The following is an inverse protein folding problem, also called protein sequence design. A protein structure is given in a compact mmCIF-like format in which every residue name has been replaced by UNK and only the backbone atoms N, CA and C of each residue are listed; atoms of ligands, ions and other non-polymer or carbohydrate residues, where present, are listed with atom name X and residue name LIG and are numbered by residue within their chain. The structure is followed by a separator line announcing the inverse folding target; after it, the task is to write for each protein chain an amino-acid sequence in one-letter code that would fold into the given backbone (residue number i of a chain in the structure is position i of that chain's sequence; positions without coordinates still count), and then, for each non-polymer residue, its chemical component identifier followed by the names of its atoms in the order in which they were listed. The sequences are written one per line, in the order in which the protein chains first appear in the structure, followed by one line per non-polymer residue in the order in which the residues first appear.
data_IF_082147820963
#
_entry.id   IF_082147820963
#
_cell.length_a   1.000
_cell.length_b   1.000
_cell.length_c   1.000
_cell.angle_alpha   90.00
_cell.angle_beta   90.00
_cell.angle_gamma   90.00
#
_symmetry.space_group_name_H-M   'P 1'
#
loop_
_entity.id
_entity.type
_entity.pdbx_description
1 polymer ?
#
# COMPACT_ATOMS: atom_id res chain seq x y z
N UNK A 1 -12.24 6.60 21.50
CA UNK A 1 -13.38 7.48 20.96
C UNK A 1 -12.44 8.73 21.28
N UNK A 2 -12.08 9.04 19.85
CA UNK A 2 -11.24 10.25 19.70
C UNK A 2 -11.45 11.90 19.48
N UNK A 3 -12.89 11.77 19.47
CA UNK A 3 -13.96 13.20 19.53
C UNK A 3 -15.04 12.89 19.09
N UNK A 4 -15.70 13.83 18.42
CA UNK A 4 -16.97 14.37 18.24
C UNK A 4 -17.05 14.70 17.29
N UNK A 5 -17.72 14.95 16.11
CA UNK A 5 -17.82 15.90 14.80
C UNK A 5 -19.42 16.00 14.78
N UNK A 6 -20.10 17.38 14.28
CA UNK A 6 -21.37 17.75 14.26
C UNK A 6 -21.65 17.60 12.88
N UNK A 7 -22.25 16.92 12.17
CA UNK A 7 -23.06 17.26 10.79
C UNK A 7 -24.41 17.00 10.90
N UNK A 8 -24.74 18.61 10.33
CA UNK A 8 -26.39 18.56 10.32
C UNK A 8 -27.22 18.70 11.49
N UNK A 9 -26.57 19.06 12.46
CA UNK A 9 -27.25 18.69 14.18
C UNK A 9 -27.14 17.95 14.77
N UNK A 10 -26.35 16.50 13.96
CA UNK A 10 -26.29 15.41 14.42
C UNK A 10 -24.86 15.18 15.06
N UNK A 11 -24.14 14.75 16.27
CA UNK A 11 -23.09 14.41 16.88
C UNK A 11 -22.75 13.05 16.43
N UNK A 12 -21.46 12.87 15.94
CA UNK A 12 -21.29 11.81 15.67
C UNK A 12 -19.87 10.77 16.06
N UNK A 13 -19.73 9.75 16.78
CA UNK A 13 -18.58 10.14 17.07
C UNK A 13 -17.17 9.40 16.26
N UNK A 14 -15.96 10.25 16.12
CA UNK A 14 -14.71 10.02 15.31
C UNK A 14 -14.19 8.68 15.78
N UNK A 15 -14.95 7.80 14.77
CA UNK A 15 -13.98 6.19 14.47
C UNK A 15 -12.50 6.24 13.71
N UNK A 16 -11.84 5.81 14.95
CA UNK A 16 -10.04 5.81 14.49
C UNK A 16 -10.38 4.72 13.89
N UNK A 17 -9.82 4.71 11.98
CA UNK A 17 -9.25 3.39 11.22
C UNK A 17 -8.69 2.45 12.37
N UNK A 18 -9.84 1.21 12.60
CA UNK A 18 -9.31 0.11 13.06
C UNK A 18 -8.72 -1.05 12.12
N UNK A 19 -7.87 -2.06 12.32
CA UNK A 19 -7.51 -2.71 11.45
C UNK A 19 -8.92 -3.67 11.88
N UNK A 20 -9.14 -4.04 10.29
CA UNK A 20 -9.98 -5.17 10.37
C UNK A 20 -10.06 -6.73 11.00
N UNK A 21 -10.83 -7.11 11.84
CA UNK A 21 -10.88 -8.45 12.83
C UNK A 21 -10.34 -9.49 12.01
N UNK A 22 -9.15 -10.23 11.92
CA UNK A 22 -8.60 -10.96 10.76
C UNK A 22 -8.22 -12.28 11.78
N UNK A 23 -8.22 -13.21 11.41
CA UNK A 23 -7.85 -14.76 12.52
C UNK A 23 -5.82 -14.60 11.92
N UNK A 24 -5.62 -14.02 11.03
CA UNK A 24 -4.38 -14.32 10.49
C UNK A 24 -3.28 -13.86 11.49
N UNK A 25 -1.89 -14.60 11.73
CA UNK A 25 -0.85 -14.11 12.40
C UNK A 25 0.03 -14.41 11.58
N UNK A 26 1.23 -13.34 12.08
CA UNK A 26 2.23 -13.12 11.32
C UNK A 26 3.31 -14.13 10.97
N UNK A 27 3.09 -15.38 12.14
CA UNK A 27 4.05 -16.52 12.73
C UNK A 27 3.37 -18.02 12.26
N UNK A 28 2.27 -18.03 11.68
CA UNK A 28 1.41 -18.77 11.38
C UNK A 28 2.45 -19.97 10.50
N UNK A 29 1.87 -21.45 10.66
CA UNK A 29 2.90 -22.18 9.85
C UNK A 29 2.54 -22.04 8.73
N UNK A 30 3.34 -22.60 7.34
CA UNK A 30 3.41 -22.08 6.50
C UNK A 30 2.11 -23.17 5.83
N UNK A 31 1.71 -24.53 6.18
CA UNK A 31 0.49 -25.03 5.56
C UNK A 31 -0.39 -23.76 6.59
N UNK A 32 -0.56 -23.62 7.24
CA UNK A 32 -2.00 -22.66 7.80
C UNK A 32 -2.19 -21.21 6.81
N UNK A 33 -1.07 -20.75 6.43
CA UNK A 33 -0.90 -19.58 5.61
C UNK A 33 -1.36 -20.01 4.15
N UNK A 34 -0.96 -20.88 3.87
CA UNK A 34 -1.61 -21.33 2.22
C UNK A 34 -2.82 -21.31 2.86
N UNK A 35 -3.93 -21.87 3.61
CA UNK A 35 -5.14 -21.73 3.41
C UNK A 35 -5.67 -20.14 3.80
N UNK A 36 -4.89 -19.17 3.85
CA UNK A 36 -5.38 -17.79 3.75
C UNK A 36 -5.92 -17.51 2.53
N UNK A 37 -7.24 -16.70 2.48
CA UNK A 37 -7.99 -15.84 1.45
C UNK A 37 -7.40 -14.80 1.36
N UNK A 38 -6.25 -14.21 0.41
CA UNK A 38 -6.22 -12.51 0.20
C UNK A 38 -6.53 -12.35 -1.46
N UNK A 39 -7.31 -11.04 -1.61
CA UNK A 39 -8.11 -10.56 -2.57
C UNK A 39 -6.93 -9.18 -2.49
N UNK A 40 -6.50 -8.73 -3.50
CA UNK A 40 -6.00 -7.58 -4.02
C UNK A 40 -7.24 -6.40 -3.77
N UNK A 41 -7.01 -5.36 -3.65
CA UNK A 41 -7.65 -4.36 -3.46
C UNK A 41 -7.24 -2.91 -4.24
N UNK A 42 -8.21 -2.06 -3.99
CA UNK A 42 -8.06 -0.71 -4.42
C UNK A 42 -7.47 -0.46 -5.85
N UNK A 43 -7.93 -0.69 -6.55
CA UNK A 43 -7.45 -0.67 -7.98
C UNK A 43 -7.69 0.67 -8.64
N UNK A 44 -8.03 1.72 -8.13
CA UNK A 44 -8.25 3.00 -8.28
C UNK A 44 -7.49 3.86 -9.28
N UNK A 45 -5.77 3.62 -8.83
CA UNK A 45 -4.61 4.17 -9.54
C UNK A 45 -4.04 2.57 -10.98
N UNK A 46 -5.28 1.57 -10.97
CA UNK A 46 -4.44 0.74 -12.12
C UNK A 46 -4.35 0.43 -13.53
N UNK A 47 -3.67 0.26 -13.87
CA UNK A 47 -3.56 0.71 -15.46
C UNK A 47 -3.22 -0.48 -16.77
N UNK A 48 -3.70 -0.42 -17.29
CA UNK A 48 -3.45 -1.38 -18.50
C UNK A 48 -2.25 -1.35 -18.73
N UNK A 49 -1.99 -2.72 -18.95
CA UNK A 49 -0.67 -2.44 -20.08
C UNK A 49 -0.45 -3.08 -21.66
N UNK A 50 -1.66 -2.91 -22.07
CA UNK A 50 -1.61 -2.83 -23.41
C UNK A 50 -1.87 -1.68 -24.07
N UNK A 51 -1.71 -0.31 -23.30
CA UNK A 51 -2.20 0.96 -23.16
C UNK A 51 -1.21 1.49 -22.58
N UNK A 52 -0.87 3.24 -23.47
CA UNK A 52 0.13 4.32 -22.79
C UNK A 52 -0.58 4.49 -21.43
N UNK A 53 0.63 4.43 -20.77
CA UNK A 53 0.28 4.86 -19.18
C UNK A 53 -0.43 6.33 -19.54
N UNK A 54 -1.54 6.47 -18.37
CA UNK A 54 -2.27 7.52 -18.20
C UNK A 54 -1.39 8.66 -17.14
N UNK A 55 -0.51 8.54 -16.61
CA UNK A 55 0.65 8.90 -16.03
C UNK A 55 2.15 8.62 -15.98
N UNK A 56 3.38 9.45 -16.27
CA UNK A 56 4.74 8.70 -15.63
C UNK A 56 5.40 8.52 -14.19
N UNK A 57 4.00 8.73 -13.73
CA UNK A 57 4.24 8.99 -11.98
C UNK A 57 3.31 7.83 -11.15
N UNK A 58 3.76 6.73 -10.62
CA UNK A 58 2.78 5.79 -9.83
C UNK A 58 3.30 5.91 -8.46
N UNK A 59 2.13 4.97 -7.91
CA UNK A 59 2.24 4.72 -6.41
C UNK A 59 2.98 5.51 -5.66
N UNK A 60 2.31 5.36 -4.49
CA UNK A 60 3.37 6.46 -2.89
C UNK A 60 4.61 6.53 -3.01
N UNK A 61 5.17 7.43 -2.79
CA UNK A 61 6.21 8.22 -2.55
C UNK A 61 7.50 7.26 -1.99
N UNK A 62 6.75 6.19 -0.55
CA UNK A 62 7.65 5.72 -0.20
C UNK A 62 7.83 4.00 -1.02
N UNK A 63 7.08 3.22 -1.72
CA UNK A 63 7.21 2.56 -2.22
C UNK A 63 7.34 2.58 -3.85
N UNK A 64 7.98 4.07 -4.37
CA UNK A 64 8.38 3.73 -5.94
C UNK A 64 9.53 3.31 -6.46
N UNK A 65 9.29 2.39 -7.27
CA UNK A 65 10.57 1.72 -8.41
C UNK A 65 11.04 3.16 -8.74
N UNK A 66 12.35 2.82 -8.76
CA UNK A 66 13.38 3.33 -8.76
C UNK A 66 13.49 4.20 -10.44
N UNK A 67 12.92 3.26 -11.34
CA UNK A 67 12.65 3.54 -12.79
C UNK A 67 11.77 4.84 -12.82
N UNK A 68 10.67 4.58 -12.10
CA UNK A 68 9.66 5.79 -11.87
C UNK A 68 10.22 7.37 -11.24
N UNK A 69 11.11 7.01 -10.38
CA UNK A 69 11.67 8.18 -9.62
C UNK A 69 12.69 9.19 -10.75
N UNK A 70 13.20 8.22 -11.64
CA UNK A 70 13.79 8.70 -12.76
C UNK A 70 13.03 8.96 -13.67
N UNK A 71 11.67 9.17 -14.02
CA UNK A 71 11.25 8.95 -15.07
C UNK A 71 11.22 8.96 -16.04
N UNK A 72 11.87 7.01 -16.35
CA UNK A 72 12.32 6.23 -16.75
C UNK A 72 11.16 5.50 -17.64
N UNK A 73 10.84 4.72 -18.41
CA UNK A 73 9.30 3.74 -18.79
C UNK A 73 9.12 3.24 -17.73
N UNK A 74 8.27 2.41 -17.35
CA UNK A 74 8.31 1.51 -16.02
C UNK A 74 6.40 0.58 -16.97
N UNK A 75 6.63 -0.56 -16.28
CA UNK A 75 5.68 -1.69 -16.60
C UNK A 75 5.72 -2.76 -15.21
N UNK A 76 5.24 -3.75 -15.67
CA UNK A 76 4.80 -4.34 -14.30
C UNK A 76 5.52 -4.81 -12.81
N UNK A 77 6.82 -4.75 -13.60
CA UNK A 77 7.98 -4.86 -12.56
C UNK A 77 8.02 -4.06 -11.59
N UNK A 78 6.76 -2.51 -11.71
CA UNK A 78 6.96 -1.71 -10.14
C UNK A 78 5.92 -2.45 -9.18
N UNK A 79 5.10 -3.26 -9.17
CA UNK A 79 4.24 -3.85 -8.60
C UNK A 79 5.23 -5.22 -7.47
N UNK A 80 6.27 -5.76 -8.43
CA UNK A 80 7.02 -6.45 -7.95
C UNK A 80 8.13 -5.86 -6.97
N UNK A 81 8.34 -4.39 -7.22
CA UNK A 81 8.96 -3.70 -6.54
C UNK A 81 8.27 -3.47 -4.75
N UNK A 82 7.39 -2.56 -5.14
CA UNK A 82 6.29 -2.32 -4.16
C UNK A 82 5.37 -3.36 -3.35
N UNK A 83 5.99 -4.40 -3.94
CA UNK A 83 5.33 -5.63 -2.84
C UNK A 83 6.74 -6.23 -2.19
N UNK A 84 8.19 -6.02 -2.52
CA UNK A 84 9.31 -5.94 -1.89
C UNK A 84 9.44 -4.99 -0.80
N UNK A 85 9.06 -3.65 -1.02
CA UNK A 85 9.22 -2.55 -0.14
C UNK A 85 8.05 -3.14 1.09
N UNK A 86 6.50 -3.35 1.11
CA UNK A 86 5.95 -4.22 1.72
C UNK A 86 6.03 -5.02 2.77
N UNK A 87 6.98 -6.12 2.49
CA UNK A 87 7.80 -6.97 2.86
C UNK A 87 8.57 -6.27 4.11
N UNK A 88 9.45 -4.89 3.61
CA UNK A 88 10.51 -4.26 4.22
C UNK A 88 10.14 -3.72 5.27
N UNK A 89 9.01 -2.87 4.71
CA UNK A 89 8.50 -1.88 5.90
C UNK A 89 7.45 -2.20 7.01
N UNK A 90 7.53 -3.75 6.80
CA UNK A 90 7.23 -4.18 8.26
C UNK A 90 8.27 -4.81 9.25
N UNK A 91 9.78 -4.96 8.32
CA UNK A 91 10.87 -5.16 9.31
C UNK A 91 11.53 -3.80 9.77
N UNK A 92 10.50 -2.66 9.93
CA UNK A 92 11.23 -1.39 10.63
C UNK A 92 12.55 -0.44 10.34
N UNK A 93 12.79 -1.16 8.77
CA UNK A 93 13.92 -0.30 8.38
C UNK A 93 13.54 0.28 7.10
N UNK A 94 13.44 1.40 7.49
CA UNK A 94 13.09 2.52 6.26
C UNK A 94 14.54 3.05 6.34
N UNK A 95 15.58 2.49 5.65
CA UNK A 95 17.07 3.20 5.05
C UNK A 95 17.07 3.25 3.72
N UNK A 96 15.80 4.34 3.51
CA UNK A 96 15.90 5.02 1.81
C UNK A 96 16.13 6.16 1.61
N UNK A 97 16.79 6.99 2.47
CA UNK A 97 17.62 8.01 2.76
C UNK A 97 17.98 8.47 1.75
N UNK A 98 17.97 8.74 0.79
CA UNK A 98 18.35 8.86 -0.80
C UNK A 98 17.51 9.99 -1.51
N UNK A 99 17.76 11.43 -0.88
CA UNK A 99 18.02 12.22 -1.38
C UNK A 99 18.52 13.60 -0.58
N UNK A 100 19.78 14.16 -0.98
CA UNK A 100 20.36 15.51 -0.49
C UNK A 100 19.22 16.33 -0.55
N UNK A 101 18.88 16.91 0.60
CA UNK A 101 18.71 18.66 0.96
C UNK A 101 18.14 18.40 2.50
#
# INVERSE_FOLDING_TARGET
MDGEFELNGARYPIMRSQPIPHPFKWNDPGITVELYSVCLTDFGSAQWVDREPATRTIGAYALRAPEVILGADYGVKVDIWALGCMKQAKLGVWKMTIWPR
#
